data_IF_971945362494
#
_entry.id   IF_971945362494
#
_cell.length_a   1.000
_cell.length_b   1.000
_cell.length_c   1.000
_cell.angle_alpha   90.00
_cell.angle_beta   90.00
_cell.angle_gamma   90.00
#
_symmetry.space_group_name_H-M   'P 1'
#
loop_
_entity.id
_entity.type
_entity.pdbx_description
1 polymer ?
#
# COMPACT_ATOMS: atom_id res chain seq x y z
N UNK A 1 -74.76 -25.43 -25.69
CA UNK A 1 -74.09 -24.68 -25.20
C UNK A 1 -72.87 -24.74 -23.81
N UNK A 2 -71.94 -25.22 -24.54
CA UNK A 2 -70.32 -25.51 -23.93
C UNK A 2 -69.83 -25.01 -23.25
N UNK A 3 -69.28 -24.46 -21.93
CA UNK A 3 -68.32 -22.94 -21.98
C UNK A 3 -67.36 -23.82 -21.57
N UNK A 4 -66.47 -23.01 -22.31
CA UNK A 4 -64.95 -23.48 -22.42
C UNK A 4 -64.01 -22.77 -21.37
N UNK A 5 -64.02 -23.43 -20.11
CA UNK A 5 -62.85 -22.53 -18.92
C UNK A 5 -61.19 -22.23 -19.56
N UNK A 6 -60.78 -21.03 -19.94
CA UNK A 6 -59.59 -20.96 -20.24
C UNK A 6 -58.65 -20.67 -18.89
N UNK A 7 -57.75 -21.82 -18.60
CA UNK A 7 -57.15 -21.62 -17.42
C UNK A 7 -55.97 -20.98 -17.84
N UNK A 8 -55.56 -19.93 -17.24
CA UNK A 8 -54.46 -19.03 -17.52
C UNK A 8 -53.59 -19.54 -16.35
N UNK A 9 -52.30 -19.91 -16.86
CA UNK A 9 -51.57 -20.24 -15.84
C UNK A 9 -50.64 -18.91 -15.88
N UNK A 10 -50.09 -18.38 -14.33
CA UNK A 10 -49.59 -17.51 -14.24
C UNK A 10 -48.30 -18.08 -14.12
N UNK A 11 -47.20 -17.29 -14.27
CA UNK A 11 -45.42 -17.92 -14.19
C UNK A 11 -45.30 -17.36 -12.73
N UNK A 12 -44.94 -17.83 -11.84
CA UNK A 12 -44.20 -18.37 -10.79
C UNK A 12 -42.71 -17.90 -10.83
N UNK A 13 -42.73 -16.30 -10.74
CA UNK A 13 -41.27 -15.61 -10.68
C UNK A 13 -40.28 -16.35 -9.31
N UNK A 14 -39.86 -17.26 -9.41
CA UNK A 14 -38.63 -17.52 -8.45
C UNK A 14 -37.82 -16.45 -8.31
N UNK A 15 -37.97 -15.70 -7.07
CA UNK A 15 -36.76 -14.61 -6.90
C UNK A 15 -35.82 -15.77 -6.12
N UNK A 16 -34.92 -15.78 -6.72
CA UNK A 16 -33.76 -16.63 -6.59
C UNK A 16 -33.21 -15.63 -5.43
N UNK A 17 -32.52 -15.70 -4.01
CA UNK A 17 -32.00 -14.78 -2.85
C UNK A 17 -30.44 -14.87 -3.66
N UNK A 18 -30.24 -13.45 -4.16
CA UNK A 18 -28.63 -13.47 -4.12
C UNK A 18 -28.02 -13.72 -2.76
N UNK A 19 -27.58 -14.62 -2.64
CA UNK A 19 -26.13 -14.65 -1.35
C UNK A 19 -25.47 -13.95 -1.22
N UNK A 20 -25.69 -13.03 -0.90
CA UNK A 20 -23.99 -11.77 -0.90
C UNK A 20 -23.46 -12.57 0.52
N UNK A 21 -22.20 -13.68 -0.19
CA UNK A 21 -21.15 -13.73 0.18
C UNK A 21 -20.37 -12.19 0.63
N UNK A 22 -20.97 -12.42 2.02
CA UNK A 22 -19.54 -11.31 2.56
C UNK A 22 -18.41 -11.37 2.24
N UNK A 23 -17.31 -10.87 2.14
CA UNK A 23 -16.28 -11.04 1.32
C UNK A 23 -15.54 -11.04 3.19
N UNK A 24 -15.01 -12.25 3.16
CA UNK A 24 -14.16 -12.31 4.50
C UNK A 24 -12.74 -11.79 4.81
N UNK A 25 -12.50 -10.59 5.69
CA UNK A 25 -11.50 -10.22 5.76
C UNK A 25 -10.11 -11.44 5.37
N UNK A 26 -10.50 -12.39 6.16
CA UNK A 26 -9.53 -13.25 6.04
C UNK A 26 -8.98 -13.74 4.68
N UNK A 27 -10.21 -14.05 4.01
CA UNK A 27 -10.14 -14.82 2.59
C UNK A 27 -9.50 -13.65 1.81
N UNK A 28 -9.49 -12.37 2.07
CA UNK A 28 -9.34 -11.07 1.04
C UNK A 28 -7.53 -10.78 1.75
N UNK A 29 -6.70 -10.84 3.04
CA UNK A 29 -6.04 -11.07 3.74
C UNK A 29 -5.20 -11.74 2.89
N UNK A 30 -5.58 -13.44 2.53
CA UNK A 30 -4.73 -13.89 1.96
C UNK A 30 -4.40 -14.61 0.79
N UNK A 31 -5.50 -13.39 -0.03
CA UNK A 31 -5.01 -13.39 -1.51
C UNK A 31 -4.11 -12.12 -1.71
N UNK A 32 -3.97 -11.34 -0.88
CA UNK A 32 -2.99 -9.81 -0.77
C UNK A 32 -1.73 -10.67 -0.55
N UNK A 33 -1.60 -11.32 0.65
CA UNK A 33 -0.66 -12.37 0.86
C UNK A 33 0.29 -13.23 0.35
N UNK A 34 -0.75 -13.78 -0.83
CA UNK A 34 -0.18 -15.16 -1.76
C UNK A 34 0.14 -14.11 -2.88
N UNK A 35 -0.29 -13.16 -3.29
CA UNK A 35 0.18 -11.93 -4.64
C UNK A 35 1.13 -11.60 -4.14
N UNK A 36 1.47 -10.75 -3.06
CA UNK A 36 2.86 -10.11 -2.90
C UNK A 36 4.03 -11.23 -2.26
N UNK A 37 3.67 -12.32 -1.76
CA UNK A 37 4.96 -13.46 -1.52
C UNK A 37 5.61 -13.76 -2.93
N UNK A 38 4.66 -14.17 -3.91
CA UNK A 38 4.94 -14.59 -5.03
C UNK A 38 5.46 -13.74 -6.44
N UNK A 39 5.45 -12.37 -6.11
CA UNK A 39 5.87 -11.07 -6.89
C UNK A 39 6.93 -11.14 -6.42
N UNK A 40 7.54 -10.86 -7.52
CA UNK A 40 9.65 -10.66 -7.60
C UNK A 40 10.09 -9.46 -7.40
N UNK A 41 9.01 -8.62 -7.89
CA UNK A 41 9.18 -6.85 -8.73
C UNK A 41 8.01 -6.16 -8.95
N UNK A 42 7.82 -4.89 -8.68
CA UNK A 42 6.71 -4.12 -8.59
C UNK A 42 7.32 -3.12 -9.46
N UNK A 43 6.83 -2.30 -10.17
CA UNK A 43 6.61 -0.51 -10.54
C UNK A 43 5.46 -0.36 -10.55
N UNK A 44 5.49 0.79 -10.15
CA UNK A 44 4.07 1.64 -10.07
C UNK A 44 4.33 3.12 -9.58
N UNK A 45 3.17 3.68 -10.20
CA UNK A 45 3.12 5.51 -10.12
C UNK A 45 2.58 5.37 -8.44
N UNK A 46 3.26 6.25 -7.69
CA UNK A 46 2.29 6.89 -6.49
C UNK A 46 1.91 8.12 -6.42
N UNK A 47 0.69 8.14 -5.37
CA UNK A 47 0.15 9.74 -4.60
C UNK A 47 0.68 9.41 -3.17
N UNK A 48 1.28 9.67 -2.67
CA UNK A 48 1.41 10.28 -1.33
C UNK A 48 0.78 11.30 -0.80
N UNK A 49 -0.19 11.96 0.01
CA UNK A 49 -0.87 13.11 0.84
C UNK A 49 -0.38 12.81 2.10
N UNK A 50 0.14 13.74 3.14
CA UNK A 50 0.25 13.69 4.17
C UNK A 50 -0.47 15.10 4.76
N UNK A 51 -1.59 14.62 6.20
CA UNK A 51 -2.01 16.04 6.72
C UNK A 51 -1.57 15.39 8.12
N UNK A 52 -1.99 16.66 8.75
CA UNK A 52 -1.39 16.98 9.80
C UNK A 52 -0.33 17.74 10.04
N UNK A 53 -0.65 18.61 11.37
CA UNK A 53 -0.29 19.96 12.20
C UNK A 53 -0.69 20.76 11.85
N UNK A 54 -1.94 20.98 11.01
CA UNK A 54 -3.01 21.49 10.57
C UNK A 54 -1.86 21.83 8.84
N UNK A 55 -1.51 21.13 8.38
CA UNK A 55 -0.81 21.29 6.88
C UNK A 55 -1.47 19.87 6.27
N UNK A 56 -1.35 20.12 4.65
CA UNK A 56 -1.82 18.84 3.78
C UNK A 56 -0.60 19.09 2.81
N UNK A 57 0.39 17.98 2.34
CA UNK A 57 1.38 18.02 1.63
C UNK A 57 0.97 16.57 0.71
N UNK A 58 0.76 16.88 -0.59
CA UNK A 58 0.82 15.95 -1.13
C UNK A 58 2.22 15.89 -2.63
N UNK A 59 2.67 14.60 -2.63
CA UNK A 59 3.97 14.65 -3.14
C UNK A 59 3.72 13.19 -4.55
N UNK A 60 4.31 13.09 -5.24
CA UNK A 60 4.34 11.85 -6.40
C UNK A 60 5.03 11.33 -6.58
N UNK A 61 5.20 10.41 -7.79
CA UNK A 61 6.56 9.27 -8.28
C UNK A 61 6.33 8.25 -8.47
N UNK A 62 7.26 7.72 -9.23
CA UNK A 62 7.69 6.54 -8.93
C UNK A 62 8.03 5.35 -7.95
N UNK A 63 7.58 4.55 -7.66
CA UNK A 63 7.74 3.08 -7.02
C UNK A 63 8.35 2.31 -7.56
N UNK A 64 9.44 1.77 -7.27
CA UNK A 64 10.50 0.55 -7.93
C UNK A 64 10.61 -0.42 -6.45
N UNK A 65 10.33 -1.95 -6.86
CA UNK A 65 10.33 -2.46 -5.48
C UNK A 65 11.10 -4.04 -6.50
N UNK A 66 12.44 -4.60 -5.53
CA UNK A 66 12.84 -5.78 -6.31
C UNK A 66 13.24 -6.84 -4.92
N UNK A 67 12.73 -7.74 -5.03
CA UNK A 67 12.91 -8.63 -3.53
C UNK A 67 14.40 -9.47 -4.56
N UNK A 68 14.79 -9.80 -3.04
CA UNK A 68 14.36 -9.48 -1.68
C UNK A 68 15.09 -7.85 -0.87
N UNK A 69 14.40 -6.91 -0.35
CA UNK A 69 14.90 -5.92 0.09
C UNK A 69 15.46 -4.57 -0.13
N UNK A 70 14.66 -4.70 -1.81
CA UNK A 70 15.18 -3.29 -2.85
C UNK A 70 14.15 -2.33 -3.10
N UNK A 71 14.12 -1.26 -2.90
CA UNK A 71 13.27 -0.38 -3.08
C UNK A 71 13.37 0.72 -3.64
N UNK A 72 13.00 1.92 -4.41
CA UNK A 72 13.58 3.11 -5.11
C UNK A 72 11.97 3.80 -4.57
N UNK A 73 11.94 4.99 -4.10
CA UNK A 73 11.47 5.86 -4.71
C UNK A 73 11.28 7.33 -5.18
N UNK A 74 11.44 7.07 -6.22
CA UNK A 74 12.06 8.59 -6.86
C UNK A 74 10.64 9.46 -7.53
N UNK A 75 10.87 10.87 -6.55
CA UNK A 75 9.63 11.48 -6.22
C UNK A 75 9.74 12.33 -7.64
N UNK A 76 9.04 12.79 -8.04
CA UNK A 76 8.68 13.97 -9.37
C UNK A 76 8.57 15.43 -8.69
N UNK A 77 7.44 15.13 -8.06
CA UNK A 77 6.40 16.63 -7.33
C UNK A 77 6.53 16.54 -6.42
N UNK A 78 5.97 17.70 -5.37
CA UNK A 78 6.23 18.68 -6.03
C UNK A 78 7.47 19.38 -6.40
N UNK A 79 8.90 18.66 -5.38
CA UNK A 79 9.99 18.38 -5.61
C UNK A 79 11.05 17.59 -6.11
N UNK A 80 11.71 17.35 -6.66
CA UNK A 80 12.59 15.73 -6.92
C UNK A 80 12.95 15.40 -5.39
N UNK A 81 12.82 13.99 -5.30
CA UNK A 81 13.94 13.27 -3.84
C UNK A 81 13.60 12.41 -4.01
N UNK A 82 14.76 11.70 -3.51
CA UNK A 82 14.92 10.07 -3.46
C UNK A 82 14.58 9.01 -2.59
N UNK A 83 14.23 8.31 -2.16
CA UNK A 83 14.66 7.00 -1.30
C UNK A 83 15.28 6.13 -1.95
N UNK A 84 16.07 5.43 -1.51
CA UNK A 84 16.29 4.14 -2.25
C UNK A 84 17.27 3.31 -1.11
N UNK A 85 16.87 1.86 -1.29
CA UNK A 85 17.51 0.78 -0.53
C UNK A 85 17.99 -0.33 -1.57
N UNK A 86 19.23 -0.80 -1.00
CA UNK A 86 19.63 -2.24 -1.79
C UNK A 86 19.95 -3.27 -1.20
N UNK A 87 18.92 -3.62 0.05
CA UNK A 87 18.41 -4.69 0.93
C UNK A 87 19.44 -4.43 2.08
N UNK A 88 20.41 -3.71 2.00
CA UNK A 88 21.27 -3.65 3.54
C UNK A 88 21.18 -1.64 3.73
N UNK A 89 21.38 -0.70 3.00
CA UNK A 89 21.59 0.65 3.15
C UNK A 89 20.41 1.14 2.48
N UNK A 90 19.81 2.06 3.39
CA UNK A 90 18.64 2.97 2.80
C UNK A 90 19.97 4.41 2.68
N UNK A 91 19.32 5.39 1.59
CA UNK A 91 19.35 6.42 1.08
C UNK A 91 18.26 7.32 0.80
N UNK A 92 18.20 8.75 1.56
CA UNK A 92 17.22 9.82 1.32
C UNK A 92 18.76 11.11 0.61
N UNK A 93 18.08 11.40 -0.62
CA UNK A 93 18.85 12.64 -0.85
C UNK A 93 17.72 13.88 -1.87
N UNK A 94 17.79 15.06 -1.29
CA UNK A 94 17.24 15.91 -2.27
C UNK A 94 18.20 16.49 -3.19
N UNK A 95 17.98 16.45 -4.65
CA UNK A 95 18.60 16.98 -5.40
C UNK A 95 19.00 18.34 -5.18
N UNK A 96 20.31 19.44 -4.92
CA UNK A 96 20.53 20.52 -5.06
C UNK A 96 20.36 20.69 -3.27
N UNK A 97 20.74 19.79 -2.19
CA UNK A 97 20.95 19.75 -1.19
C UNK A 97 22.60 19.10 -1.30
N UNK A 98 23.10 20.15 0.04
CA UNK A 98 25.01 19.57 0.24
C UNK A 98 24.88 18.19 0.97
N UNK A 99 23.56 17.50 1.34
CA UNK A 99 23.86 16.34 2.26
C UNK A 99 23.15 15.62 1.56
N UNK A 100 23.56 13.90 1.79
CA UNK A 100 22.62 12.71 1.58
C UNK A 100 22.58 12.01 3.07
N UNK A 101 21.95 11.41 3.52
CA UNK A 101 21.74 10.59 4.73
C UNK A 101 21.73 9.50 4.28
N UNK A 102 22.37 8.69 5.23
CA UNK A 102 22.39 7.43 5.04
C UNK A 102 21.97 6.09 6.47
N UNK A 103 21.36 5.08 5.99
CA UNK A 103 21.30 4.66 7.73
C UNK A 103 21.08 2.86 6.92
N UNK A 104 21.50 2.22 7.90
CA UNK A 104 21.05 0.55 7.55
C UNK A 104 20.03 0.41 7.98
N UNK A 105 19.34 -0.27 7.03
CA UNK A 105 17.87 -0.46 6.74
C UNK A 105 17.40 -1.39 8.46
N UNK A 106 18.27 -2.33 9.02
CA UNK A 106 17.97 -2.57 10.47
C UNK A 106 17.34 -1.68 11.62
N UNK A 107 18.27 -0.52 11.25
CA UNK A 107 17.87 1.29 11.88
C UNK A 107 16.47 1.68 11.48
N UNK A 108 15.76 1.70 10.65
CA UNK A 108 14.96 2.02 9.85
C UNK A 108 13.45 1.82 10.24
N UNK A 109 13.31 1.60 11.85
CA UNK A 109 11.90 1.51 12.44
C UNK A 109 10.93 1.80 11.14
N UNK A 110 10.97 2.86 11.06
CA UNK A 110 9.80 3.47 10.13
C UNK A 110 9.14 2.83 8.49
N UNK A 111 10.23 1.87 8.22
CA UNK A 111 10.17 1.71 7.17
C UNK A 111 9.35 -0.30 7.39
N UNK A 112 9.28 0.02 8.85
CA UNK A 112 7.99 -1.20 8.94
C UNK A 112 6.66 -0.59 9.13
N UNK A 113 6.50 0.20 8.59
CA UNK A 113 5.77 0.83 8.09
C UNK A 113 4.41 0.01 7.04
N UNK A 114 3.67 0.58 6.92
CA UNK A 114 2.46 -0.39 5.76
C UNK A 114 3.16 -0.67 4.46
N UNK A 115 4.31 -0.09 4.10
CA UNK A 115 4.64 -0.23 2.79
C UNK A 115 5.63 -2.03 3.50
N UNK A 116 5.68 -2.21 4.56
CA UNK A 116 6.43 -4.06 4.67
C UNK A 116 5.43 -4.49 3.32
N UNK A 117 4.29 -4.53 3.23
CA UNK A 117 3.05 -5.39 2.81
C UNK A 117 3.39 -6.00 1.76
N UNK A 118 3.77 -4.68 1.10
CA UNK A 118 4.44 -4.78 -0.52
C UNK A 118 6.01 -5.49 -0.98
N UNK A 119 6.47 -5.56 0.01
CA UNK A 119 7.78 -6.45 0.06
C UNK A 119 7.61 -7.61 0.04
N UNK A 120 6.21 -8.20 0.43
CA UNK A 120 6.16 -9.74 0.78
C UNK A 120 6.70 -10.47 1.97
N UNK A 121 6.97 -11.29 1.90
CA UNK A 121 7.12 -12.10 3.19
C UNK A 121 6.12 -11.63 4.58
N UNK A 122 4.93 -11.00 4.40
CA UNK A 122 4.31 -11.01 5.93
C UNK A 122 3.08 -11.80 5.39
N UNK A 123 2.38 -11.78 6.84
CA UNK A 123 1.16 -12.64 6.81
C UNK A 123 0.46 -11.45 6.90
N UNK A 124 -0.55 -11.37 6.39
CA UNK A 124 -1.74 -9.83 7.39
C UNK A 124 -2.18 -9.76 8.23
N UNK A 125 -2.71 -10.95 8.56
CA UNK A 125 -3.05 -11.40 9.80
C UNK A 125 -2.13 -11.43 11.15
N UNK A 126 -1.23 -11.91 11.13
CA UNK A 126 -0.15 -11.89 11.83
C UNK A 126 0.08 -10.44 12.03
N UNK A 127 0.15 -9.83 11.14
CA UNK A 127 0.95 -8.13 11.26
C UNK A 127 -0.10 -7.20 11.83
N UNK A 128 -1.32 -7.31 11.41
CA UNK A 128 -2.41 -6.52 11.79
C UNK A 128 -2.99 -6.85 13.02
N UNK A 129 -3.67 -6.33 14.12
CA UNK A 129 -4.76 -6.64 14.72
C UNK A 129 -5.18 -6.11 14.42
N UNK A 130 -6.80 -6.25 15.34
CA UNK A 130 -8.06 -5.92 14.26
C UNK A 130 -8.53 -6.75 13.31
N UNK A 131 -7.65 -7.12 12.44
CA UNK A 131 -7.80 -7.24 11.16
C UNK A 131 -9.57 -7.40 10.75
N UNK A 132 -10.52 -6.68 9.70
CA UNK A 132 -11.70 -6.91 9.73
C UNK A 132 -11.91 -6.02 8.64
N UNK A 133 -12.80 -6.24 7.78
CA UNK A 133 -13.60 -5.36 6.55
C UNK A 133 -14.05 -3.99 6.82
N UNK A 134 -13.40 -2.61 6.75
CA UNK A 134 -14.04 -1.20 7.44
C UNK A 134 -15.59 -1.21 6.42
N UNK A 135 -16.54 -1.61 6.76
CA UNK A 135 -17.54 -1.33 6.42
C UNK A 135 -17.73 0.08 5.85
N UNK A 136 -17.43 0.81 6.65
CA UNK A 136 -17.53 2.62 6.99
C UNK A 136 -16.70 3.35 5.78
N UNK A 137 -15.84 2.55 5.13
CA UNK A 137 -14.76 3.07 4.36
C UNK A 137 -15.00 2.86 3.09
N UNK A 138 -15.39 3.98 2.51
CA UNK A 138 -16.05 3.76 1.19
C UNK A 138 -14.41 3.68 -0.40
N UNK A 139 -14.66 2.43 -0.56
CA UNK A 139 -12.99 2.20 -1.67
C UNK A 139 -13.21 3.06 -2.36
N UNK A 140 -11.81 3.89 -3.16
CA UNK A 140 -12.02 4.68 -4.39
C UNK A 140 -11.90 4.12 -5.56
N UNK A 141 -11.76 2.25 -5.61
CA UNK A 141 -12.03 1.99 -7.06
C UNK A 141 -13.52 1.05 -7.34
N UNK A 142 -13.55 0.82 -8.48
CA UNK A 142 -14.80 -0.28 -8.22
C UNK A 142 -14.39 -1.62 -8.13
N UNK A 143 -15.27 -1.87 -7.39
CA UNK A 143 -14.95 -3.72 -6.57
C UNK A 143 -14.29 -3.38 -5.83
N UNK A 144 -13.40 -2.65 -5.50
CA UNK A 144 -12.57 -2.54 -4.05
C UNK A 144 -13.06 -3.06 -2.83
N UNK A 145 -12.26 -3.77 -1.82
CA UNK A 145 -12.73 -3.81 -0.34
C UNK A 145 -11.61 -3.10 0.63
N UNK A 146 -12.50 -2.25 1.16
CA UNK A 146 -11.30 -1.84 2.50
C UNK A 146 -11.04 -2.65 3.80
N UNK A 147 -9.92 -2.93 4.10
CA UNK A 147 -9.60 -3.75 5.18
C UNK A 147 -9.00 -2.74 5.74
N UNK A 148 -9.24 -3.21 7.25
CA UNK A 148 -8.48 -2.32 8.64
C UNK A 148 -7.84 -3.27 9.44
N UNK A 149 -6.70 -2.54 10.26
CA UNK A 149 -6.53 -2.86 11.71
C UNK A 149 -4.92 -2.39 11.70
N UNK A 150 -4.45 -2.45 12.79
CA UNK A 150 -3.11 -1.75 13.50
C UNK A 150 -2.07 -2.65 13.61
N UNK A 151 -0.92 -2.27 12.80
CA UNK A 151 0.34 -2.96 12.81
C UNK A 151 0.76 -3.38 14.14
N UNK A 152 0.80 -4.69 14.32
CA UNK A 152 1.92 -5.40 15.96
C UNK A 152 3.08 -4.43 16.01
N UNK A 153 3.34 -4.25 17.36
CA UNK A 153 4.17 -3.31 17.70
C UNK A 153 4.23 -1.89 17.22
N UNK A 154 3.25 -1.14 17.17
CA UNK A 154 3.07 -0.05 16.65
C UNK A 154 1.64 0.70 17.02
N UNK A 155 1.06 -0.34 18.11
CA UNK A 155 0.08 0.28 18.59
C UNK A 155 -0.16 1.53 19.43
N UNK A 156 1.22 2.02 20.21
CA UNK A 156 1.60 3.49 20.97
C UNK A 156 1.26 4.14 19.93
N UNK A 157 1.64 4.33 18.65
CA UNK A 157 1.69 5.35 17.30
C UNK A 157 0.48 5.02 16.52
N UNK A 158 0.06 3.87 15.64
CA UNK A 158 -0.86 4.13 15.10
C UNK A 158 -2.31 4.06 15.11
N UNK A 159 -3.32 4.58 15.33
CA UNK A 159 -4.60 4.57 15.61
C UNK A 159 -5.09 3.33 14.75
N UNK A 160 -4.63 3.40 13.58
CA UNK A 160 -5.80 2.65 12.21
C UNK A 160 -4.74 2.94 11.13
N UNK A 161 -4.90 1.33 10.25
CA UNK A 161 -4.58 1.15 8.89
C UNK A 161 -5.11 0.81 7.79
N UNK A 162 -5.65 1.25 7.23
CA UNK A 162 -6.77 1.01 5.96
C UNK A 162 -5.63 0.53 4.80
N UNK A 163 -5.70 -0.62 4.21
CA UNK A 163 -5.65 -1.17 3.05
C UNK A 163 -7.03 -1.68 2.21
N UNK A 164 -7.29 -0.74 1.20
CA UNK A 164 -7.91 -0.62 -0.37
C UNK A 164 -7.09 -1.75 -0.97
N UNK A 165 -8.18 -2.70 -1.40
CA UNK A 165 -7.64 -3.70 -2.12
C UNK A 165 -8.24 -4.41 -3.51
N UNK A 166 -8.27 -4.20 -4.65
CA UNK A 166 -8.81 -4.92 -5.30
C UNK A 166 -8.86 -5.88 -5.81
N UNK A 167 -10.34 -6.42 -6.39
CA UNK A 167 -10.75 -7.97 -6.72
C UNK A 167 -9.29 -9.41 -6.97
N UNK A 168 -8.26 -8.64 -7.73
CA UNK A 168 -7.31 -9.35 -7.89
C UNK A 168 -6.28 -9.46 -6.92
N UNK A 169 -6.29 -8.96 -5.78
CA UNK A 169 -5.37 -8.96 -4.22
C UNK A 169 -4.28 -8.02 -4.62
N UNK A 170 -4.23 -7.02 -5.20
CA UNK A 170 -3.55 -5.91 -5.26
C UNK A 170 -4.07 -4.37 -4.21
N UNK A 171 -3.26 -4.31 -3.75
CA UNK A 171 -3.23 -2.94 -2.76
C UNK A 171 -3.23 -1.48 -3.39
N UNK A 172 -4.43 -1.06 -3.91
CA UNK A 172 -4.22 0.08 -4.65
C UNK A 172 -4.34 1.50 -3.85
N UNK A 173 -4.58 1.41 -2.55
CA UNK A 173 -3.92 2.21 -1.00
C UNK A 173 -3.82 1.41 -0.09
N UNK A 174 -3.10 2.73 1.01
CA UNK A 174 -2.55 1.79 1.98
C UNK A 174 -2.88 3.77 2.60
N UNK A 175 -4.03 3.72 3.86
CA UNK A 175 -3.62 4.91 4.92
C UNK A 175 -3.24 4.64 6.11
N UNK A 176 -2.70 5.45 6.22
CA UNK A 176 -2.24 5.39 7.95
C UNK A 176 -2.67 6.39 8.71
N UNK A 177 -3.80 5.91 9.83
CA UNK A 177 -3.85 7.05 10.71
C UNK A 177 -2.86 7.10 11.54
N UNK A 178 -2.26 8.12 12.65
CA UNK A 178 -1.20 8.41 13.81
C UNK A 178 -2.18 8.93 14.91
N UNK A 179 -2.06 8.49 16.43
CA UNK A 179 -2.47 9.03 17.37
C UNK A 179 -2.61 10.33 17.93
N UNK A 180 -1.82 10.79 17.00
CA UNK A 180 -1.78 12.52 16.89
C UNK A 180 -2.95 13.18 16.05
N UNK A 181 -3.47 11.97 15.10
CA UNK A 181 -4.65 12.60 14.16
C UNK A 181 -3.77 12.59 12.84
N UNK A 182 -2.50 12.64 12.69
CA UNK A 182 -2.01 12.90 11.03
C UNK A 182 -2.55 11.97 10.54
N UNK A 183 -2.50 11.63 9.10
CA UNK A 183 -2.99 11.06 8.45
C UNK A 183 -1.62 10.94 7.07
N UNK A 184 -1.17 9.68 6.83
CA UNK A 184 -0.25 9.53 5.43
C UNK A 184 -1.49 8.41 4.45
N UNK A 185 -1.81 9.02 3.34
CA UNK A 185 -2.72 8.21 1.95
C UNK A 185 -1.72 7.84 1.35
N UNK A 186 -1.12 6.88 0.75
CA UNK A 186 -0.58 6.22 -0.47
C UNK A 186 -1.50 5.87 -1.47
N UNK A 187 -1.27 5.92 -2.31
CA UNK A 187 -1.84 5.43 -3.80
C UNK A 187 -1.47 4.79 -4.76
N UNK A 188 -1.12 3.99 -5.20
CA UNK A 188 -0.97 2.99 -6.01
C UNK A 188 -1.29 2.71 -7.28
N UNK A 189 -0.81 3.63 -8.71
CA UNK A 189 -1.39 3.30 -9.93
C UNK A 189 -0.52 2.46 -11.14
N UNK A 190 -1.22 2.37 -11.75
CA UNK A 190 0.07 1.66 -12.96
C UNK A 190 0.82 0.82 -12.54
N UNK A 191 0.24 -0.31 -11.86
CA UNK A 191 1.14 -1.12 -10.98
C UNK A 191 1.43 -2.20 -12.03
N UNK A 192 2.80 -2.68 -12.21
CA UNK A 192 3.40 -3.59 -12.88
C UNK A 192 4.26 -4.51 -12.38
N UNK A 193 4.10 -5.62 -12.45
CA UNK A 193 4.10 -6.96 -11.43
C UNK A 193 5.48 -7.62 -12.52
N UNK A 194 6.25 -8.52 -11.54
CA UNK A 194 7.70 -8.84 -12.29
C UNK A 194 8.07 -8.50 -13.74
N UNK A 195 8.28 -7.49 -13.27
CA UNK A 195 9.32 -6.43 -14.81
C UNK A 195 10.31 -6.36 -14.44
N UNK A 196 11.26 -6.69 -15.52
CA UNK A 196 12.98 -6.29 -15.17
C UNK A 196 13.35 -5.39 -14.98
N UNK A 197 13.78 -5.31 -13.64
CA UNK A 197 14.44 -3.90 -13.16
C UNK A 197 16.14 -4.28 -12.67
N UNK A 198 16.85 -3.72 -13.39
CA UNK A 198 18.62 -3.92 -13.48
C UNK A 198 18.73 -3.39 -12.08
N UNK A 199 19.90 -3.83 -11.64
CA UNK A 199 20.23 -3.81 -9.89
C UNK A 199 20.62 -2.11 -9.52
N UNK A 200 21.31 -2.19 -10.84
CA UNK A 200 22.23 -0.27 -10.54
C UNK A 200 20.40 0.19 -10.05
N UNK A 201 19.73 0.27 -10.53
CA UNK A 201 18.32 1.19 -10.13
C UNK A 201 18.07 1.55 -8.21
N UNK A 202 19.04 0.67 -8.01
CA UNK A 202 18.84 0.38 -6.36
C UNK A 202 19.96 0.92 -5.43
N UNK A 203 21.24 0.97 -6.27
CA UNK A 203 22.24 1.92 -6.23
C UNK A 203 22.16 2.98 -6.13
N UNK A 204 22.55 4.09 -4.85
CA UNK A 204 22.79 5.41 -5.41
C UNK A 204 24.58 6.16 -4.58
N UNK A 205 25.05 7.05 -5.21
CA UNK A 205 25.93 7.50 -5.62
C UNK A 205 25.96 8.56 -4.79
N UNK A 206 26.32 9.70 -4.22
CA UNK A 206 26.39 11.03 -4.10
C UNK A 206 26.75 11.60 -4.93
N UNK A 207 26.54 12.92 -5.53
CA UNK A 207 27.28 13.86 -6.20
C UNK A 207 28.30 13.71 -5.76
N UNK A 208 29.60 14.37 -6.13
CA UNK A 208 30.68 15.33 -5.68
C UNK A 208 30.17 16.62 -4.97
N UNK A 209 30.66 16.69 -4.04
CA UNK A 209 30.80 17.81 -3.36
C UNK A 209 29.52 17.51 -2.49
N UNK A 210 28.66 16.67 -2.33
CA UNK A 210 27.76 16.22 -1.07
C UNK A 210 27.99 15.41 -0.12
N UNK A 211 27.92 15.93 0.84
CA UNK A 211 28.48 15.28 1.96
C UNK A 211 27.29 14.14 2.44
N UNK A 212 28.12 13.14 3.29
CA UNK A 212 27.24 11.83 3.71
C UNK A 212 27.18 11.47 5.41
N UNK A 213 25.64 11.76 5.73
CA UNK A 213 25.16 12.04 7.02
C UNK A 213 24.80 10.80 7.27
N UNK A 214 25.05 10.01 8.74
CA UNK A 214 24.51 9.05 9.13
C UNK A 214 23.43 9.15 10.00
N UNK A 215 22.06 9.09 9.85
CA UNK A 215 21.03 9.24 10.43
C UNK A 215 19.79 8.05 10.43
N UNK A 216 19.29 7.84 11.35
CA UNK A 216 17.60 7.44 11.52
C UNK A 216 16.51 7.83 11.25
N UNK A 217 16.57 9.02 10.68
CA UNK A 217 15.19 9.66 10.21
C UNK A 217 16.11 10.10 8.97
N UNK A 218 15.72 9.51 8.15
CA UNK A 218 15.88 9.65 6.68
C UNK A 218 14.33 9.93 5.90
N UNK A 219 13.29 10.33 6.33
CA UNK A 219 11.87 11.29 5.67
C UNK A 219 11.90 12.38 7.12
N UNK A 220 11.60 13.34 6.74
CA UNK A 220 10.61 14.30 7.35
C UNK A 220 9.70 14.90 6.56
#
# INVERSE_FOLDING_TARGET
>A
MRLSRKLTLLPLLLLQPAIMFGQDAHALAGKVDQRYNRMHSLEARFTETYTGAGATRTEGGTLLIKKPGRMRWDYDTPRPKLFVTDGNMAWFYVPGEQQARRSPIKQLDDLRSPLRYLLGKSKLEKELTGLSIASNAKPLNAGGVVLRGVPRGMQDRISETLLEVAPDGAITRIRVEELDGSITDLRFLQQKEDVQIADRRFRFTPPPGVEVVQGTELVN
#
